data_IF_373936198734
#
_entry.id   IF_373936198734
#
_cell.length_a   1.000
_cell.length_b   1.000
_cell.length_c   1.000
_cell.angle_alpha   90.00
_cell.angle_beta   90.00
_cell.angle_gamma   90.00
#
_symmetry.space_group_name_H-M   'P 1'
#
loop_
_entity.id
_entity.type
_entity.pdbx_description
1 polymer ?
#
# COMPACT_ATOMS: atom_id res chain seq x y z
N UNK A 1 -1.02 2.37 -2.32
CA UNK A 1 0.41 3.09 -2.08
C UNK A 1 -0.04 4.78 -2.41
N UNK A 2 0.15 5.43 -0.98
CA UNK A 2 0.03 6.88 -0.75
C UNK A 2 1.52 7.25 -0.96
N UNK A 3 1.96 8.51 -1.81
CA UNK A 3 2.99 9.22 -2.25
C UNK A 3 2.85 9.82 -0.54
N UNK A 4 4.07 10.25 0.32
CA UNK A 4 3.96 10.78 1.39
C UNK A 4 4.32 12.61 0.72
N UNK A 5 4.91 13.22 -0.08
CA UNK A 5 5.14 14.09 -0.98
C UNK A 5 4.34 14.64 -1.58
N UNK A 6 3.59 13.94 -2.42
CA UNK A 6 2.83 14.66 -3.29
C UNK A 6 1.14 13.86 -2.97
N UNK A 7 0.95 13.17 -1.81
CA UNK A 7 -0.25 12.43 -1.45
C UNK A 7 -1.05 11.60 -2.82
N UNK A 8 -0.20 11.51 -3.82
CA UNK A 8 -0.74 10.38 -5.10
C UNK A 8 -0.82 9.25 -4.06
N UNK A 9 -2.32 8.69 -4.75
CA UNK A 9 -2.93 7.42 -3.98
C UNK A 9 -2.49 6.41 -5.36
N UNK A 10 -2.03 5.52 -5.57
CA UNK A 10 -1.78 4.27 -6.37
C UNK A 10 -2.87 3.18 -5.45
N UNK A 11 -3.45 2.72 -6.15
CA UNK A 11 -4.37 1.40 -5.90
C UNK A 11 -3.90 0.73 -6.86
N UNK A 12 -3.82 -0.82 -6.10
CA UNK A 12 -3.53 -2.21 -6.84
C UNK A 12 -3.77 -3.24 -6.21
N UNK A 13 -4.11 -3.97 -7.35
CA UNK A 13 -4.71 -5.79 -6.82
C UNK A 13 -3.81 -6.60 -7.04
N UNK A 14 -3.82 -7.18 -5.77
CA UNK A 14 -2.64 -8.47 -5.39
C UNK A 14 -2.62 -9.58 -5.28
N UNK A 15 -3.18 -10.71 -5.93
CA UNK A 15 -3.73 -12.00 -5.51
C UNK A 15 -2.78 -12.63 -4.26
N UNK A 16 -2.12 -12.10 -4.01
CA UNK A 16 -1.33 -12.57 -2.80
C UNK A 16 -1.37 -12.36 -1.69
N UNK A 17 -2.44 -10.88 -1.34
CA UNK A 17 -2.56 -10.45 -0.15
C UNK A 17 -4.37 -11.19 0.45
N UNK A 18 -4.72 -11.52 -1.18
CA UNK A 18 -6.67 -12.51 -0.86
C UNK A 18 -5.66 -13.86 0.06
N UNK A 19 -4.64 -14.14 -0.52
CA UNK A 19 -4.06 -15.69 0.00
C UNK A 19 -3.76 -15.38 1.28
N UNK A 20 -3.02 -14.55 1.70
CA UNK A 20 -2.73 -14.03 3.16
C UNK A 20 -3.43 -14.28 4.37
N UNK A 21 -4.51 -13.08 3.52
CA UNK A 21 -6.16 -13.05 4.45
C UNK A 21 -6.33 -14.55 4.54
N UNK A 22 -6.79 -15.33 3.68
CA UNK A 22 -7.34 -16.94 3.93
C UNK A 22 -6.65 -17.41 4.61
N UNK A 23 -5.54 -17.14 4.87
CA UNK A 23 -4.43 -18.52 5.44
C UNK A 23 -4.01 -17.84 6.88
N UNK A 24 -4.46 -16.48 7.27
CA UNK A 24 -4.06 -16.05 8.61
C UNK A 24 -5.52 -16.46 9.54
N UNK A 25 -6.77 -16.50 8.00
CA UNK A 25 -7.44 -16.75 9.10
C UNK A 25 -8.07 -17.98 9.14
N UNK A 26 -7.71 -19.25 8.60
CA UNK A 26 -7.43 -20.24 8.90
C UNK A 26 -6.47 -20.92 10.09
N UNK A 27 -5.36 -20.51 10.14
CA UNK A 27 -4.18 -20.84 11.07
C UNK A 27 -4.67 -20.19 12.41
N UNK A 28 -5.23 -18.67 12.48
CA UNK A 28 -5.47 -17.82 13.82
C UNK A 28 -7.34 -18.62 14.09
N UNK A 29 -7.61 -19.94 13.10
CA UNK A 29 -9.09 -19.88 13.50
C UNK A 29 -10.33 -18.06 13.49
N UNK A 30 -9.86 -17.09 12.62
CA UNK A 30 -10.60 -15.93 12.30
C UNK A 30 -11.41 -15.99 11.70
N UNK A 31 -12.56 -14.91 11.08
CA UNK A 31 -13.59 -14.72 10.46
C UNK A 31 -12.83 -13.28 9.77
N UNK A 32 -11.95 -12.94 9.13
CA UNK A 32 -11.51 -12.03 8.66
C UNK A 32 -13.13 -11.32 7.40
N UNK A 33 -13.16 -10.64 8.60
CA UNK A 33 -14.60 -9.47 7.72
C UNK A 33 -14.04 -8.30 6.56
N UNK A 34 -12.85 -7.58 7.04
CA UNK A 34 -12.43 -6.38 6.72
C UNK A 34 -10.88 -6.54 6.70
N UNK A 35 -10.25 -6.10 5.84
CA UNK A 35 -8.71 -5.94 5.91
C UNK A 35 -8.20 -4.33 5.06
N UNK A 36 -7.42 -3.59 5.83
CA UNK A 36 -7.07 -2.45 5.40
C UNK A 36 -5.34 -2.21 5.16
N UNK A 37 -5.02 -2.06 4.10
CA UNK A 37 -3.36 -2.50 3.45
C UNK A 37 -3.28 -0.72 3.30
N UNK A 38 -2.64 -0.39 4.18
CA UNK A 38 -1.51 1.02 3.66
C UNK A 38 -0.76 1.23 3.61
N UNK A 39 -0.05 1.65 2.81
CA UNK A 39 1.55 1.56 2.51
C UNK A 39 1.69 2.98 1.76
N UNK A 40 2.87 3.54 3.19
CA UNK A 40 3.64 5.19 2.37
C UNK A 40 4.69 4.42 1.91
N UNK A 41 5.01 5.66 0.97
CA UNK A 41 6.33 5.79 0.43
C UNK A 41 6.67 7.43 -0.48
N UNK A 42 7.32 6.99 -1.16
CA UNK A 42 7.61 8.36 -2.22
C UNK A 42 7.79 7.92 -3.57
N UNK A 43 6.53 7.95 -4.42
CA UNK A 43 5.98 7.83 -5.55
C UNK A 43 7.74 8.05 -6.61
N UNK A 44 7.82 7.39 -7.91
CA UNK A 44 8.52 7.53 -8.70
C UNK A 44 8.47 8.96 -9.39
N UNK A 45 7.86 9.31 -9.90
CA UNK A 45 7.77 10.68 -9.83
C UNK A 45 8.46 11.50 -9.00
N UNK A 46 8.27 11.73 -7.53
CA UNK A 46 8.56 12.10 -6.93
C UNK A 46 10.38 11.71 -6.59
N UNK A 47 10.48 10.37 -6.72
CA UNK A 47 11.80 9.84 -7.03
C UNK A 47 12.96 10.85 -7.68
N UNK A 48 12.08 10.44 -9.03
CA UNK A 48 12.46 11.42 -10.26
C UNK A 48 12.93 12.60 -10.39
N UNK A 49 11.86 13.07 -9.85
CA UNK A 49 11.96 14.62 -9.95
C UNK A 49 12.93 15.25 -8.74
N UNK A 50 14.31 15.10 -8.75
CA UNK A 50 15.75 15.13 -7.84
C UNK A 50 15.18 16.96 -8.53
N UNK A 51 14.71 17.88 -8.99
CA UNK A 51 14.38 19.15 -8.68
C UNK A 51 13.95 19.22 -7.71
N UNK A 52 15.06 20.13 -6.98
CA UNK A 52 15.04 20.96 -5.81
C UNK A 52 13.46 22.11 -6.07
N UNK A 53 12.34 21.33 -5.24
CA UNK A 53 11.42 22.13 -5.81
C UNK A 53 10.80 22.88 -4.50
N UNK A 54 11.83 24.08 -4.52
CA UNK A 54 12.18 25.51 -3.50
C UNK A 54 10.76 25.61 -2.67
N UNK A 55 11.45 26.74 -2.11
CA UNK A 55 11.22 26.55 -0.12
C UNK A 55 9.76 26.95 0.31
#
# INVERSE_FOLDING_TARGET
VICTECHKVIEFCDPRIHQIQTMVGELLNFKVLHHSLNLYGICGDCRANTQPAQP
#
